data_IF_087530069884
#
_entry.id   IF_087530069884
#
_cell.length_a   1.000
_cell.length_b   1.000
_cell.length_c   1.000
_cell.angle_alpha   90.00
_cell.angle_beta   90.00
_cell.angle_gamma   90.00
#
_symmetry.space_group_name_H-M   'P 1'
#
loop_
_entity.id
_entity.type
_entity.pdbx_description
1 polymer ?
#
# COMPACT_ATOMS: atom_id res chain seq x y z
N UNK A 1 52.89 42.77 39.36
CA UNK A 1 52.22 43.28 40.68
C UNK A 1 51.14 42.72 41.29
N UNK A 2 50.67 42.23 42.18
CA UNK A 2 50.64 43.14 43.64
C UNK A 2 50.28 44.56 43.97
N UNK A 3 48.89 44.59 44.50
CA UNK A 3 48.17 43.56 45.39
C UNK A 3 47.04 43.27 44.81
N UNK A 4 45.75 43.13 45.75
CA UNK A 4 45.81 42.88 47.14
C UNK A 4 44.07 41.54 47.04
N UNK A 5 43.68 40.51 48.39
CA UNK A 5 43.26 40.68 49.53
C UNK A 5 42.12 41.34 49.96
N UNK A 6 41.50 41.13 50.67
CA UNK A 6 41.37 39.79 51.87
C UNK A 6 39.77 39.74 52.00
N UNK A 7 39.82 38.40 52.29
CA UNK A 7 38.37 37.82 53.40
C UNK A 7 37.17 38.42 53.43
N UNK A 8 36.06 37.69 54.16
CA UNK A 8 35.69 37.37 55.29
C UNK A 8 35.04 36.07 55.57
N UNK A 9 35.33 35.15 56.17
CA UNK A 9 34.65 33.60 56.30
C UNK A 9 33.94 33.46 57.67
N UNK A 10 32.65 32.86 57.64
CA UNK A 10 31.96 32.62 58.57
C UNK A 10 31.37 31.19 58.63
N UNK A 11 31.16 30.19 59.46
CA UNK A 11 30.58 28.80 59.08
C UNK A 11 29.42 28.00 60.56
N UNK A 12 28.62 28.23 60.16
CA UNK A 12 27.55 27.31 61.11
C UNK A 12 26.54 26.17 60.22
N UNK A 13 27.26 25.10 60.95
CA UNK A 13 25.77 23.90 60.71
C UNK A 13 24.46 23.99 61.19
N UNK A 14 23.94 23.54 59.97
CA UNK A 14 22.84 22.80 59.98
C UNK A 14 22.43 21.71 58.83
N UNK A 15 21.63 20.58 58.72
CA UNK A 15 20.67 20.31 59.22
C UNK A 15 20.07 19.09 58.69
N UNK A 16 20.55 17.80 58.72
CA UNK A 16 20.11 16.59 57.65
C UNK A 16 18.50 15.93 57.82
N UNK A 17 17.96 16.27 56.63
CA UNK A 17 16.54 15.78 56.41
C UNK A 17 16.29 14.77 55.12
N UNK A 18 16.26 13.99 55.19
CA UNK A 18 15.86 13.18 53.87
C UNK A 18 14.38 13.16 53.37
N UNK A 19 14.36 13.74 52.15
CA UNK A 19 13.14 13.69 51.38
C UNK A 19 13.12 12.37 50.42
N UNK A 20 12.70 11.93 50.59
CA UNK A 20 12.27 10.46 49.42
C UNK A 20 11.62 11.40 48.44
N UNK A 21 11.63 10.98 46.85
CA UNK A 21 10.30 11.25 46.15
C UNK A 21 9.49 11.06 46.01
N UNK A 22 7.72 11.77 46.41
CA UNK A 22 6.85 11.70 46.66
C UNK A 22 6.63 11.27 44.81
N UNK A 23 6.11 10.11 44.46
CA UNK A 23 5.72 9.95 43.43
C UNK A 23 4.49 10.52 43.40
N UNK A 24 4.44 11.71 42.87
CA UNK A 24 2.99 12.22 42.66
C UNK A 24 2.14 11.58 41.69
N UNK A 25 1.32 10.64 41.64
CA UNK A 25 -0.07 9.78 40.99
C UNK A 25 -0.98 10.51 40.73
N UNK A 26 -0.80 11.74 39.81
CA UNK A 26 -1.56 12.63 39.31
C UNK A 26 -2.79 11.69 38.08
N UNK A 27 -3.62 11.02 39.13
CA UNK A 27 -4.86 10.74 38.64
C UNK A 27 -5.71 11.40 38.50
N UNK A 28 -6.91 11.50 37.47
CA UNK A 28 -8.07 11.92 38.00
C UNK A 28 -8.48 13.50 37.11
N UNK A 29 -7.50 13.96 36.15
CA UNK A 29 -8.04 14.46 35.01
C UNK A 29 -8.51 14.15 33.75
N UNK A 30 -7.57 13.64 33.30
CA UNK A 30 -8.03 12.86 31.81
C UNK A 30 -9.29 11.70 31.98
N UNK A 31 -9.13 10.97 32.60
CA UNK A 31 -10.14 9.90 33.07
C UNK A 31 -12.04 10.76 32.88
N UNK A 32 -11.56 11.52 33.78
CA UNK A 32 -13.18 12.13 33.47
C UNK A 32 -13.29 12.76 32.22
N UNK A 33 -12.49 13.04 31.43
CA UNK A 33 -12.69 13.90 29.65
C UNK A 33 -12.86 12.97 28.81
N UNK A 34 -12.19 11.62 28.97
CA UNK A 34 -12.33 10.48 28.16
C UNK A 34 -12.58 9.21 28.61
N UNK A 35 -13.58 9.18 30.10
CA UNK A 35 -13.51 7.68 30.85
C UNK A 35 -15.11 7.58 30.71
N UNK A 36 -15.43 6.99 29.71
CA UNK A 36 -16.97 6.62 28.97
C UNK A 36 -17.07 5.27 29.90
N UNK A 37 -17.78 5.33 30.72
CA UNK A 37 -19.11 4.29 31.65
C UNK A 37 -17.95 3.02 32.51
N UNK A 38 -17.56 2.96 33.05
CA UNK A 38 -16.57 2.13 33.77
C UNK A 38 -17.86 1.80 35.00
N UNK A 39 -18.55 1.03 34.74
CA UNK A 39 -19.83 0.78 35.93
C UNK A 39 -19.54 -0.03 36.99
N UNK A 40 -18.99 -0.74 37.63
CA UNK A 40 -18.75 -2.07 38.54
C UNK A 40 -19.81 -3.29 38.26
N UNK A 41 -19.07 -4.14 38.37
CA UNK A 41 -19.54 -5.49 37.38
C UNK A 41 -20.46 -6.12 38.49
N UNK A 42 -21.97 -6.02 38.48
CA UNK A 42 -22.81 -6.47 39.31
C UNK A 42 -22.82 -7.85 38.66
N UNK A 43 -23.13 -8.90 38.63
CA UNK A 43 -23.18 -10.05 38.17
C UNK A 43 -24.36 -10.25 38.08
N UNK A 44 -25.02 -10.02 37.48
CA UNK A 44 -26.70 -10.49 37.26
C UNK A 44 -26.39 -12.04 36.73
N UNK A 45 -27.37 -12.76 37.10
CA UNK A 45 -27.87 -14.56 36.38
C UNK A 45 -27.87 -14.27 35.15
N UNK A 46 -27.79 -15.18 34.37
CA UNK A 46 -28.02 -15.30 32.75
C UNK A 46 -29.72 -15.34 32.69
N UNK A 47 -29.76 -14.32 32.03
CA UNK A 47 -31.13 -13.94 31.69
C UNK A 47 -31.70 -15.06 30.48
N UNK A 48 -32.56 -16.03 30.54
CA UNK A 48 -32.96 -16.79 29.72
C UNK A 48 -33.68 -15.69 28.38
N UNK A 49 -33.12 -16.22 27.34
CA UNK A 49 -33.39 -16.18 25.80
C UNK A 49 -35.04 -16.83 25.77
N UNK A 50 -36.24 -15.89 26.11
CA UNK A 50 -37.49 -15.93 26.16
C UNK A 50 -37.88 -16.35 24.65
N UNK A 51 -37.25 -15.98 23.51
CA UNK A 51 -37.48 -15.97 22.40
C UNK A 51 -36.84 -17.41 21.81
N UNK A 52 -37.11 -18.61 22.25
CA UNK A 52 -36.52 -19.74 21.63
C UNK A 52 -37.20 -20.02 20.55
N UNK A 53 -36.90 -19.49 19.43
CA UNK A 53 -37.97 -20.47 18.18
C UNK A 53 -38.12 -22.31 18.49
N UNK A 54 -38.97 -23.25 18.82
CA UNK A 54 -39.26 -24.35 19.05
C UNK A 54 -38.39 -25.01 17.69
N UNK A 55 -38.64 -24.51 16.11
CA UNK A 55 -38.33 -25.41 15.32
C UNK A 55 -37.03 -25.03 15.16
N UNK A 56 -36.36 -24.06 15.61
CA UNK A 56 -34.66 -24.40 15.50
C UNK A 56 -34.06 -23.82 13.84
N UNK A 57 -34.61 -22.84 13.28
CA UNK A 57 -34.53 -22.54 11.99
C UNK A 57 -33.99 -21.80 11.74
N UNK A 58 -33.15 -20.84 12.97
CA UNK A 58 -32.66 -19.68 13.10
C UNK A 58 -30.84 -20.16 13.29
N UNK A 59 -30.48 -20.84 12.18
CA UNK A 59 -29.10 -20.81 11.84
C UNK A 59 -27.93 -19.32 11.40
N UNK A 60 -28.60 -19.00 12.99
CA UNK A 60 -27.20 -17.84 12.92
C UNK A 60 -26.13 -17.69 11.93
N UNK A 61 -25.72 -17.24 10.63
CA UNK A 61 -24.52 -17.40 9.75
C UNK A 61 -23.48 -17.42 10.76
N UNK A 62 -22.43 -18.58 10.43
CA UNK A 62 -20.70 -18.57 10.97
C UNK A 62 -20.25 -17.53 10.41
N UNK A 63 -19.49 -16.50 11.42
CA UNK A 63 -19.01 -15.63 10.71
C UNK A 63 -17.86 -16.02 10.20
N UNK A 64 -18.05 -15.94 8.69
CA UNK A 64 -17.10 -16.14 7.74
C UNK A 64 -15.79 -15.92 8.27
N UNK A 65 -14.40 -17.21 8.12
CA UNK A 65 -13.11 -17.19 8.94
C UNK A 65 -12.42 -16.00 8.41
N UNK A 66 -12.27 -14.41 9.50
CA UNK A 66 -12.10 -13.14 9.28
C UNK A 66 -10.31 -13.20 8.82
N UNK A 67 -10.09 -14.22 7.96
CA UNK A 67 -8.46 -14.02 7.24
C UNK A 67 -7.92 -12.93 7.95
N UNK A 68 -6.78 -12.94 9.32
CA UNK A 68 -6.30 -11.66 9.74
C UNK A 68 -5.81 -10.67 9.10
N UNK A 69 -6.59 -9.77 8.94
CA UNK A 69 -6.01 -8.81 8.16
C UNK A 69 -5.53 -7.72 8.60
N UNK A 70 -3.99 -8.06 7.87
CA UNK A 70 -2.94 -7.31 8.31
C UNK A 70 -2.91 -5.68 8.91
N UNK A 71 -2.21 -5.87 10.24
CA UNK A 71 -2.84 -4.46 10.64
C UNK A 71 -1.89 -2.92 10.02
N UNK A 72 -2.35 -3.26 8.63
CA UNK A 72 -1.84 -1.58 8.25
C UNK A 72 -2.08 -1.51 6.91
N UNK A 73 -1.70 -0.27 6.02
CA UNK A 73 -1.65 -0.61 4.76
C UNK A 73 -1.50 -1.87 3.84
N UNK A 74 -2.17 -2.12 2.79
CA UNK A 74 -2.08 -3.15 2.50
C UNK A 74 -0.65 -2.80 1.05
N UNK A 75 0.15 -3.37 0.52
CA UNK A 75 1.21 -3.24 -0.34
C UNK A 75 0.60 -4.66 -1.71
N UNK A 76 0.30 -4.04 -2.89
CA UNK A 76 0.86 -5.42 -3.88
C UNK A 76 2.14 -4.96 -4.30
N UNK A 77 2.62 -6.70 -4.78
CA UNK A 77 4.06 -6.63 -4.79
C UNK A 77 4.08 -7.82 -5.59
N UNK A 78 4.93 -7.00 -7.11
CA UNK A 78 5.27 -8.51 -8.13
C UNK A 78 6.27 -9.28 -7.51
N UNK A 79 6.19 -10.20 -7.65
CA UNK A 79 7.05 -11.75 -7.16
C UNK A 79 8.00 -11.73 -8.01
N UNK A 80 8.20 -11.47 -9.19
CA UNK A 80 9.66 -11.34 -10.31
C UNK A 80 10.51 -10.29 -9.84
N UNK A 81 9.84 -9.05 -9.21
CA UNK A 81 11.39 -8.05 -9.34
C UNK A 81 10.97 -7.29 -7.96
N UNK A 82 9.94 -7.63 -7.25
CA UNK A 82 9.82 -6.90 -6.05
C UNK A 82 8.74 -5.74 -5.99
N UNK A 83 8.95 -5.33 -7.17
CA UNK A 83 7.86 -3.85 -8.08
C UNK A 83 6.62 -3.44 -6.77
N UNK A 84 6.47 -2.55 -6.11
CA UNK A 84 5.45 -2.95 -5.22
C UNK A 84 4.63 -1.40 -5.61
N UNK A 85 2.99 -1.49 -4.93
CA UNK A 85 2.10 -0.30 -4.86
C UNK A 85 2.01 -0.23 -4.25
N UNK A 86 1.06 0.96 -2.78
CA UNK A 86 0.11 0.75 -2.11
C UNK A 86 -1.28 0.57 -2.72
N UNK A 87 -2.08 -0.64 -1.73
CA UNK A 87 -3.14 -0.25 -2.34
C UNK A 87 -4.13 0.29 -1.19
N UNK A 88 -5.15 0.77 -1.98
CA UNK A 88 -6.08 1.62 -1.08
C UNK A 88 -7.71 0.41 -0.20
N UNK A 89 -7.80 1.41 0.56
CA UNK A 89 -8.79 0.56 1.53
C UNK A 89 -9.95 0.23 0.85
N UNK A 90 -10.39 -0.78 0.98
CA UNK A 90 -11.97 -0.88 0.06
C UNK A 90 -12.81 -1.99 0.25
N UNK A 91 -14.09 -2.29 -0.42
CA UNK A 91 -14.64 -3.69 0.21
C UNK A 91 -14.10 -4.68 -1.02
N UNK A 92 -13.44 -4.50 -1.72
CA UNK A 92 -12.79 -5.64 -2.35
C UNK A 92 -11.38 -5.83 -1.95
N UNK A 93 -11.46 -7.51 -1.77
CA UNK A 93 -9.61 -7.92 -0.89
C UNK A 93 -8.68 -7.27 -1.39
N UNK A 94 -7.74 -6.69 -0.36
CA UNK A 94 -6.66 -6.37 -1.79
C UNK A 94 -5.75 -7.78 -2.03
N UNK A 95 -6.28 -8.76 -2.21
CA UNK A 95 -5.46 -9.75 -2.91
C UNK A 95 -6.09 -9.58 -4.53
N UNK A 96 -7.35 -9.72 -4.43
CA UNK A 96 -8.38 -9.71 -6.18
C UNK A 96 -7.94 -7.96 -6.37
N UNK A 97 -8.02 -6.65 -5.64
CA UNK A 97 -7.28 -5.36 -6.39
C UNK A 97 -6.22 -5.73 -7.17
N UNK A 98 -4.93 -6.20 -5.79
CA UNK A 98 -3.37 -6.94 -6.40
C UNK A 98 -3.59 -7.30 -8.16
N UNK A 99 -4.24 -8.71 -8.27
CA UNK A 99 -4.53 -9.43 -9.24
C UNK A 99 -4.98 -8.69 -10.38
N UNK A 100 -6.03 -7.34 -9.77
CA UNK A 100 -6.76 -6.63 -11.19
C UNK A 100 -6.00 -5.73 -11.71
N UNK A 101 -4.77 -5.01 -10.97
CA UNK A 101 -3.76 -3.82 -11.42
C UNK A 101 -2.55 -5.04 -12.14
N UNK A 102 -2.64 -5.94 -12.17
CA UNK A 102 -1.57 -6.50 -12.13
C UNK A 102 -1.83 -7.81 -12.95
N UNK A 103 -2.65 -8.29 -13.54
CA UNK A 103 -3.17 -9.73 -14.27
C UNK A 103 -1.63 -9.96 -15.63
N UNK A 104 -1.12 -9.51 -15.77
CA UNK A 104 0.11 -9.98 -16.49
C UNK A 104 1.23 -10.22 -15.89
N UNK A 105 1.42 -10.13 -14.33
CA UNK A 105 2.37 -11.20 -13.21
C UNK A 105 1.87 -11.87 -12.88
N UNK A 106 2.56 -12.39 -11.39
CA UNK A 106 2.79 -13.07 -10.26
C UNK A 106 2.64 -11.88 -9.35
N UNK A 107 2.04 -11.98 -8.61
CA UNK A 107 1.61 -11.26 -7.14
C UNK A 107 1.51 -11.83 -6.21
N UNK A 108 1.99 -10.90 -4.79
CA UNK A 108 1.77 -11.30 -3.67
C UNK A 108 1.32 -10.30 -2.90
N UNK A 109 0.58 -9.84 -1.89
CA UNK A 109 0.47 -8.80 -0.87
C UNK A 109 0.55 -9.36 0.32
N UNK A 110 1.39 -7.81 0.79
CA UNK A 110 1.96 -8.05 2.43
C UNK A 110 1.03 -6.62 2.97
N UNK A 111 1.02 -6.62 4.23
CA UNK A 111 1.05 -5.54 4.93
C UNK A 111 1.64 -4.99 6.24
N UNK A 112 1.45 -3.46 6.37
CA UNK A 112 2.39 -3.18 7.14
C UNK A 112 2.34 -1.94 7.32
N UNK A 113 2.81 -0.99 8.34
CA UNK A 113 3.05 0.27 8.28
C UNK A 113 4.24 1.23 6.98
N UNK A 114 5.33 0.42 6.76
CA UNK A 114 5.78 0.11 5.70
C UNK A 114 6.08 -0.74 4.79
N UNK A 115 6.84 -0.89 3.84
CA UNK A 115 7.12 -1.78 2.93
C UNK A 115 8.19 -2.74 3.50
N UNK A 116 9.12 -2.39 4.39
CA UNK A 116 10.14 -3.01 4.74
C UNK A 116 9.89 -3.64 6.15
N UNK A 117 9.01 -3.49 6.51
CA UNK A 117 8.45 -4.36 7.77
C UNK A 117 7.05 -5.21 7.73
N UNK A 118 6.70 -4.78 5.64
CA UNK A 118 5.66 -5.84 5.50
C UNK A 118 5.56 -6.85 5.32
N UNK A 119 4.35 -8.05 5.68
CA UNK A 119 4.22 -9.19 5.91
C UNK A 119 3.13 -10.38 5.19
N UNK A 120 3.30 -10.95 4.90
CA UNK A 120 2.17 -11.76 3.86
C UNK A 120 1.06 -12.17 5.13
N UNK A 121 0.08 -12.24 4.28
CA UNK A 121 -1.31 -13.38 5.31
C UNK A 121 -0.30 -14.57 6.16
N UNK A 122 0.65 -15.14 5.12
CA UNK A 122 1.05 -16.64 5.69
C UNK A 122 2.77 -15.54 6.19
N UNK A 123 3.10 -15.01 6.49
CA UNK A 123 3.87 -14.67 7.66
C UNK A 123 5.22 -14.21 6.45
N UNK A 124 5.58 -14.43 5.59
CA UNK A 124 6.58 -13.75 4.95
C UNK A 124 7.08 -12.75 4.30
N UNK A 125 7.93 -11.90 5.12
CA UNK A 125 8.65 -10.49 5.38
C UNK A 125 8.80 -10.14 3.99
N UNK A 126 7.87 -8.70 3.29
CA UNK A 126 8.54 -9.18 2.07
C UNK A 126 9.84 -8.30 2.27
N UNK A 127 10.83 -7.84 2.77
CA UNK A 127 12.58 -7.98 2.69
C UNK A 127 13.49 -8.97 2.81
N UNK A 128 12.23 -10.02 3.28
CA UNK A 128 13.20 -11.83 2.86
C UNK A 128 12.67 -12.77 1.66
N UNK A 129 11.64 -11.71 1.24
CA UNK A 129 11.52 -12.37 -0.23
C UNK A 129 12.42 -12.54 -1.36
N UNK A 130 12.61 -13.21 -2.48
CA UNK A 130 13.25 -13.89 -3.44
C UNK A 130 13.68 -12.83 -4.19
N UNK A 131 12.71 -11.48 -4.41
CA UNK A 131 13.35 -10.46 -5.17
C UNK A 131 13.39 -9.33 -4.79
N UNK A 132 13.18 -9.35 -3.28
CA UNK A 132 12.86 -7.78 -2.53
C UNK A 132 13.69 -6.96 -3.47
N UNK A 133 13.25 -5.61 -3.05
CA UNK A 133 13.53 -4.33 -4.18
C UNK A 133 14.59 -4.51 -5.25
N UNK A 134 14.28 -5.48 -6.26
CA UNK A 134 15.28 -6.00 -7.15
C UNK A 134 15.30 -4.70 -8.36
N UNK A 135 13.77 -4.23 -8.29
CA UNK A 135 13.16 -3.31 -9.20
C UNK A 135 13.82 -2.01 -8.73
N UNK A 136 14.85 -1.96 -7.93
CA UNK A 136 15.85 -0.45 -7.36
C UNK A 136 17.02 -0.40 -8.32
N UNK A 137 17.61 -2.00 -9.05
CA UNK A 137 18.54 -1.83 -9.61
C UNK A 137 18.10 -1.99 -10.98
N UNK A 138 16.96 -2.36 -11.71
CA UNK A 138 17.20 -2.43 -12.89
C UNK A 138 15.43 -2.99 -12.79
N UNK A 139 14.59 -2.27 -13.92
CA UNK A 139 13.08 -2.67 -13.83
C UNK A 139 13.06 -3.80 -15.42
N UNK A 140 12.29 -5.33 -14.94
CA UNK A 140 12.46 -6.36 -16.17
C UNK A 140 11.16 -5.98 -16.76
N UNK A 141 11.54 -6.06 -18.10
CA UNK A 141 10.86 -5.50 -19.07
C UNK A 141 9.65 -6.88 -19.54
N UNK A 142 10.02 -8.07 -19.37
CA UNK A 142 9.73 -9.23 -19.21
C UNK A 142 8.66 -9.59 -17.96
N UNK A 143 8.52 -8.79 -17.20
CA UNK A 143 7.81 -8.55 -16.22
C UNK A 143 6.38 -6.92 -15.77
N UNK A 144 6.01 -7.32 -16.41
CA UNK A 144 4.94 -5.84 -16.64
C UNK A 144 3.65 -6.02 -16.12
N UNK A 145 3.21 -5.24 -15.27
CA UNK A 145 1.25 -5.12 -14.78
C UNK A 145 0.28 -5.40 -15.76
N UNK A 146 0.92 -4.69 -17.01
CA UNK A 146 -0.10 -4.65 -18.03
C UNK A 146 0.08 -5.09 -19.23
N UNK A 147 1.58 -5.84 -19.11
CA UNK A 147 1.84 -6.52 -20.26
C UNK A 147 3.02 -5.80 -21.17
N UNK A 148 3.19 -4.36 -21.06
CA UNK A 148 3.68 -3.60 -21.81
C UNK A 148 4.45 -2.74 -21.10
N UNK A 149 4.54 -2.43 -20.06
CA UNK A 149 5.72 -1.06 -19.33
C UNK A 149 6.06 -1.78 -17.64
N UNK A 150 7.53 -1.58 -17.22
CA UNK A 150 7.82 -2.66 -16.06
C UNK A 150 7.60 -1.15 -14.99
N UNK A 151 6.65 -0.05 -15.21
CA UNK A 151 6.31 1.07 -14.22
C UNK A 151 4.44 0.88 -14.53
N UNK A 152 3.85 0.67 -15.61
CA UNK A 152 2.05 0.94 -15.26
C UNK A 152 1.52 0.02 -14.71
N UNK A 153 0.39 0.27 -14.25
CA UNK A 153 -0.64 -1.16 -14.00
C UNK A 153 -1.93 -1.16 -15.07
N UNK A 154 -2.48 -2.60 -15.01
CA UNK A 154 -3.20 -2.62 -15.73
C UNK A 154 -4.38 -1.64 -15.92
N UNK A 155 -5.27 -1.74 -17.06
CA UNK A 155 -6.47 -0.90 -16.61
C UNK A 155 -7.53 -1.80 -15.89
N UNK A 156 -8.26 -1.24 -14.94
CA UNK A 156 -8.95 -1.47 -14.07
C UNK A 156 -10.34 -1.36 -14.16
N UNK A 157 -11.51 -2.64 -13.97
CA UNK A 157 -12.86 -2.50 -14.63
C UNK A 157 -13.70 -1.78 -13.47
N UNK A 158 -13.84 -0.78 -13.75
CA UNK A 158 -14.83 0.41 -12.94
C UNK A 158 -15.76 -0.18 -12.07
N UNK A 159 -15.91 -1.35 -12.15
CA UNK A 159 -16.97 -2.35 -11.13
C UNK A 159 -15.69 -2.45 -9.46
N UNK A 160 -14.72 -2.77 -10.16
CA UNK A 160 -13.87 -3.07 -8.81
C UNK A 160 -13.44 -1.82 -7.86
N UNK A 161 -13.66 -0.03 -8.63
CA UNK A 161 -13.57 1.38 -8.34
C UNK A 161 -14.58 1.50 -6.86
N UNK A 162 -13.91 1.38 -5.83
CA UNK A 162 -14.79 2.15 -4.96
C UNK A 162 -14.75 3.19 -4.59
N UNK A 163 -14.11 3.76 -5.18
CA UNK A 163 -14.12 5.50 -4.80
C UNK A 163 -15.46 6.27 -5.69
N UNK A 164 -15.91 5.45 -6.74
CA UNK A 164 -16.67 6.02 -7.46
C UNK A 164 -18.29 6.46 -6.51
N UNK A 165 -18.70 8.06 -7.18
CA UNK A 165 -20.06 8.26 -6.42
C UNK A 165 -20.65 8.66 -7.55
N UNK A 166 -21.99 8.89 -7.08
CA UNK A 166 -22.90 9.13 -8.15
C UNK A 166 -22.70 10.88 -8.68
N UNK A 167 -22.47 10.27 -9.78
CA UNK A 167 -22.36 12.18 -10.22
C UNK A 167 -20.93 12.18 -10.94
N UNK A 168 -19.97 10.80 -10.34
CA UNK A 168 -18.72 11.18 -11.08
C UNK A 168 -18.38 10.85 -12.28
N UNK A 169 -17.49 11.96 -13.14
CA UNK A 169 -17.57 11.82 -14.66
C UNK A 169 -16.25 10.94 -15.60
N UNK A 170 -16.22 10.05 -15.58
CA UNK A 170 -15.38 8.65 -16.22
C UNK A 170 -14.69 9.01 -18.03
N UNK A 171 -13.41 9.10 -17.76
CA UNK A 171 -13.05 9.08 -19.10
C UNK A 171 -12.90 7.87 -19.75
N UNK A 172 -13.90 7.16 -20.92
CA UNK A 172 -13.76 5.96 -21.49
C UNK A 172 -13.29 6.23 -22.41
N UNK A 173 -12.62 5.12 -23.41
CA UNK A 173 -12.33 4.91 -24.75
C UNK A 173 -13.34 5.49 -25.60
N UNK A 174 -14.71 5.27 -25.30
CA UNK A 174 -16.12 5.65 -26.08
C UNK A 174 -16.41 7.46 -25.68
N UNK A 175 -15.04 8.27 -24.69
CA UNK A 175 -16.08 9.42 -24.56
C UNK A 175 -16.27 9.45 -22.74
N UNK A 176 -17.23 10.50 -22.53
CA UNK A 176 -17.39 10.85 -20.64
C UNK A 176 -18.48 10.15 -20.52
N UNK A 177 -19.03 9.40 -19.60
CA UNK A 177 -19.86 8.76 -19.07
C UNK A 177 -19.93 9.38 -17.84
N UNK A 178 -20.97 9.85 -17.09
CA UNK A 178 -21.02 9.58 -15.71
C UNK A 178 -21.64 8.44 -15.11
N UNK A 179 -21.05 8.37 -13.71
CA UNK A 179 -21.70 7.14 -12.82
C UNK A 179 -22.66 7.40 -12.01
N UNK A 180 -23.99 6.39 -11.94
CA UNK A 180 -25.10 7.18 -11.12
C UNK A 180 -25.21 6.24 -10.12
N UNK A 181 -24.66 5.13 -10.11
CA UNK A 181 -24.70 4.10 -9.04
C UNK A 181 -24.66 2.68 -9.53
N UNK A 182 -25.23 1.87 -8.47
CA UNK A 182 -25.22 0.32 -8.79
C UNK A 182 -26.55 0.44 -8.73
N UNK A 183 -27.10 -0.59 -9.59
CA UNK A 183 -28.88 -0.98 -10.29
C UNK A 183 -29.07 -2.39 -9.28
N UNK A 184 -29.72 -1.48 -8.40
CA UNK A 184 -30.80 -3.02 -7.34
C UNK A 184 -31.24 -3.80 -8.32
N UNK A 185 -30.74 -4.79 -8.49
CA UNK A 185 -31.03 -6.04 -9.69
C UNK A 185 -30.01 -7.27 -8.81
N UNK A 186 -30.23 -8.24 -10.26
CA UNK A 186 -29.18 -9.91 -9.66
C UNK A 186 -28.43 -9.58 -9.98
N UNK A 187 -27.63 -8.88 -10.31
CA UNK A 187 -25.78 -8.74 -10.84
C UNK A 187 -25.17 -7.77 -10.03
N UNK A 188 -26.36 -6.81 -9.56
CA UNK A 188 -25.67 -5.68 -8.99
C UNK A 188 -24.11 -4.77 -9.77
N UNK A 189 -24.74 -4.36 -10.93
CA UNK A 189 -24.11 -3.86 -11.76
C UNK A 189 -23.96 -1.54 -11.58
N UNK A 190 -22.91 -1.91 -11.47
CA UNK A 190 -22.17 -0.25 -11.80
C UNK A 190 -22.96 0.14 -13.47
N UNK A 191 -24.32 1.56 -13.18
CA UNK A 191 -24.15 2.23 -14.21
C UNK A 191 -23.70 3.50 -14.24
N UNK A 192 -23.80 3.51 -16.17
CA UNK A 192 -23.24 4.89 -16.46
C UNK A 192 -23.68 5.16 -17.04
N UNK A 193 -24.07 6.69 -17.24
CA UNK A 193 -24.91 7.09 -18.22
C UNK A 193 -24.44 8.41 -19.34
N UNK A 194 -24.44 8.74 -20.03
CA UNK A 194 -23.75 9.99 -21.18
C UNK A 194 -23.77 10.78 -20.58
N UNK A 195 -22.67 11.90 -20.58
CA UNK A 195 -22.73 13.30 -19.32
C UNK A 195 -23.84 14.31 -20.76
N UNK A 196 -23.78 14.21 -21.51
CA UNK A 196 -25.34 14.51 -22.25
C UNK A 196 -26.45 14.47 -22.02
N UNK A 197 -26.62 13.15 -20.93
CA UNK A 197 -27.72 12.65 -20.76
C UNK A 197 -28.33 12.77 -19.06
N UNK A 198 -26.62 12.93 -18.69
CA UNK A 198 -26.83 12.75 -17.34
C UNK A 198 -27.88 14.07 -16.07
N UNK A 199 -28.88 13.40 -15.41
CA UNK A 199 -29.80 14.33 -14.94
C UNK A 199 -28.93 14.84 -13.63
N UNK A 200 -27.84 14.72 -13.04
CA UNK A 200 -27.50 15.72 -11.82
C UNK A 200 -26.64 16.60 -12.23
N UNK A 201 -26.45 16.56 -13.51
CA UNK A 201 -25.40 17.73 -13.85
C UNK A 201 -25.95 19.21 -15.00
N UNK A 202 -25.58 20.03 -14.33
CA UNK A 202 -26.09 21.51 -15.33
C UNK A 202 -26.12 21.76 -16.64
N UNK A 203 -26.67 22.61 -17.20
CA UNK A 203 -26.36 22.78 -18.91
C UNK A 203 -25.13 23.17 -18.75
N UNK A 204 -24.76 24.54 -18.11
CA UNK A 204 -23.50 24.44 -18.53
C UNK A 204 -22.25 23.84 -17.95
N UNK A 205 -22.18 22.94 -16.94
CA UNK A 205 -21.25 21.89 -16.61
C UNK A 205 -20.99 20.90 -17.76
N UNK A 206 -22.39 20.18 -18.64
CA UNK A 206 -22.61 19.66 -19.79
C UNK A 206 -22.06 20.10 -20.71
N UNK A 207 -21.89 21.48 -20.74
CA UNK A 207 -21.31 22.27 -22.22
C UNK A 207 -19.73 22.32 -21.83
N UNK A 208 -19.35 22.35 -20.95
CA UNK A 208 -17.66 22.30 -20.61
C UNK A 208 -17.34 20.89 -20.61
N UNK A 209 -17.75 20.08 -20.07
CA UNK A 209 -17.57 18.50 -20.71
C UNK A 209 -17.74 18.29 -21.79
N UNK A 210 -18.18 18.63 -22.56
CA UNK A 210 -18.80 18.84 -24.27
C UNK A 210 -17.80 19.40 -25.01
N UNK A 211 -16.85 19.60 -24.52
CA UNK A 211 -15.09 20.62 -24.91
C UNK A 211 -13.92 19.48 -24.63
N UNK A 212 -14.47 18.98 -23.73
CA UNK A 212 -13.22 18.10 -23.06
C UNK A 212 -13.24 16.57 -24.10
N UNK A 213 -12.11 16.48 -24.94
CA UNK A 213 -11.98 15.51 -25.78
C UNK A 213 -10.80 14.49 -25.19
N UNK A 214 -11.38 13.51 -24.74
CA UNK A 214 -10.81 11.71 -24.13
C UNK A 214 -9.81 11.53 -25.35
N UNK A 215 -8.53 11.49 -25.14
CA UNK A 215 -7.10 11.08 -26.12
C UNK A 215 -7.53 9.46 -26.03
N UNK A 216 -7.51 8.99 -27.29
CA UNK A 216 -8.07 7.52 -27.80
C UNK A 216 -6.66 7.12 -27.10
N UNK A 217 -6.54 6.07 -26.38
CA UNK A 217 -5.10 5.35 -25.81
C UNK A 217 -4.43 4.22 -27.25
N UNK A 218 -4.02 4.91 -28.40
CA UNK A 218 -3.33 4.87 -29.24
C UNK A 218 -2.57 3.91 -29.01
N UNK A 219 -1.45 2.50 -30.01
CA UNK A 219 -0.36 1.86 -29.94
C UNK A 219 0.26 2.79 -29.63
N UNK A 220 0.90 3.74 -29.94
CA UNK A 220 1.74 4.73 -30.24
C UNK A 220 2.52 5.29 -28.87
N UNK A 221 1.24 5.48 -28.25
CA UNK A 221 0.99 6.47 -26.76
C UNK A 221 1.56 5.22 -26.01
N UNK A 222 0.88 4.12 -26.76
CA UNK A 222 1.32 2.89 -25.56
C UNK A 222 3.04 2.83 -25.35
N UNK A 223 3.07 2.45 -26.63
CA UNK A 223 4.90 2.39 -26.72
C UNK A 223 5.88 3.26 -26.43
N UNK A 224 5.24 5.03 -26.69
CA UNK A 224 6.39 6.10 -26.02
C UNK A 224 6.39 6.41 -24.47
N UNK A 225 5.37 5.20 -23.98
CA UNK A 225 6.08 4.92 -22.34
C UNK A 225 6.78 4.06 -21.68
N UNK A 226 7.43 3.06 -22.63
CA UNK A 226 8.34 2.67 -22.49
C UNK A 226 9.98 3.61 -22.60
N UNK A 227 10.37 3.90 -21.15
CA UNK A 227 11.53 4.24 -21.37
C UNK A 227 12.69 3.32 -21.92
N UNK A 228 13.50 4.75 -22.84
CA UNK A 228 14.39 4.65 -23.98
C UNK A 228 15.57 3.18 -22.93
N UNK A 229 16.08 2.46 -24.13
CA UNK A 229 16.60 1.49 -23.09
C UNK A 229 17.95 2.14 -22.95
N UNK A 230 18.81 1.94 -21.94
CA UNK A 230 20.19 2.89 -22.08
C UNK A 230 21.12 2.91 -23.15
N UNK A 231 21.16 4.27 -23.60
CA UNK A 231 22.02 4.21 -24.87
C UNK A 231 23.37 4.23 -24.00
N UNK A 232 24.09 3.52 -25.20
CA UNK A 232 25.91 2.84 -25.29
C UNK A 232 26.55 3.53 -24.27
N UNK A 233 26.59 3.13 -23.17
CA UNK A 233 28.09 3.59 -22.01
C UNK A 233 29.41 2.50 -22.97
N UNK A 234 29.68 2.54 -23.98
CA UNK A 234 30.47 1.71 -24.26
C UNK A 234 31.45 1.23 -23.26
N UNK A 235 31.87 0.25 -22.93
CA UNK A 235 33.02 0.30 -21.74
C UNK A 235 34.19 -0.21 -22.51
N UNK A 236 35.41 0.72 -21.99
CA UNK A 236 36.61 0.94 -22.41
C UNK A 236 36.75 -0.44 -22.49
N UNK A 237 37.33 -1.24 -23.83
CA UNK A 237 38.01 -2.43 -23.34
C UNK A 237 39.07 -2.99 -22.87
N UNK A 238 39.06 -3.51 -22.05
CA UNK A 238 40.12 -3.83 -20.91
C UNK A 238 41.34 -4.84 -21.42
N UNK A 239 42.48 -4.34 -21.97
CA UNK A 239 43.57 -5.20 -23.12
C UNK A 239 44.04 -5.73 -21.93
N UNK A 240 43.37 -7.69 -22.03
CA UNK A 240 44.55 -8.97 -21.43
C UNK A 240 45.67 -8.62 -22.09
N UNK A 241 46.83 -8.96 -21.69
CA UNK A 241 47.64 -9.16 -22.04
C UNK A 241 48.12 -10.30 -22.64
N UNK A 242 48.25 -10.57 -23.89
CA UNK A 242 48.69 -12.18 -24.52
C UNK A 242 49.61 -12.80 -23.97
N UNK A 243 49.45 -13.57 -22.94
CA UNK A 243 50.47 -14.68 -22.60
C UNK A 243 51.16 -15.90 -24.32
N UNK A 244 52.32 -15.37 -24.67
CA UNK A 244 52.63 -16.65 -25.68
C UNK A 244 53.41 -17.48 -24.68
N UNK A 245 52.34 -18.85 -25.68
CA UNK A 245 53.04 -19.85 -25.13
C UNK A 245 53.31 -21.06 -26.23
N UNK A 246 54.57 -21.38 -25.89
CA UNK A 246 55.40 -22.02 -26.92
C UNK A 246 56.08 -23.45 -26.71
N UNK A 247 55.80 -24.32 -27.32
CA UNK A 247 55.75 -25.90 -26.97
C UNK A 247 55.28 -26.54 -28.28
N UNK A 248 55.85 -27.51 -29.09
CA UNK A 248 56.74 -28.30 -28.95
C UNK A 248 57.56 -28.31 -30.12
N UNK A 249 58.77 -29.50 -29.90
CA UNK A 249 59.17 -30.30 -31.44
C UNK A 249 60.60 -30.36 -31.81
N UNK A 250 61.54 -30.92 -31.57
CA UNK A 250 62.35 -31.66 -31.40
C UNK A 250 62.92 -31.93 -32.95
N UNK A 251 64.38 -31.93 -33.25
CA UNK A 251 65.48 -32.67 -34.08
C UNK A 251 66.85 -32.35 -33.20
N UNK A 252 67.79 -33.28 -32.72
CA UNK A 252 68.12 -34.67 -33.04
C UNK A 252 69.70 -34.71 -34.24
N UNK A 253 70.60 -35.29 -33.71
CA UNK A 253 71.74 -35.69 -34.54
C UNK A 253 72.85 -34.33 -34.22
N UNK A 254 74.14 -35.21 -33.71
CA UNK A 254 75.43 -35.06 -33.67
C UNK A 254 76.07 -33.73 -32.85
#
# INVERSE_FOLDING_TARGET
MRRRMMLVAAAALAGSLALAPRVASAEGLFDFFFGGAQRPQRQAPPQANFFADPFGQNQQPAPAPRVASGSGPAFCVRSCDGKYFPLMRGNTSPVQMCQAFCPASPTKVFFGSSIDGASSATGERYADSENAFAYRKALRADCTCNGRNPAGLAPVDLTLDNSLRSGDVIATTSGLVAYSGVRLGADQTAEFIPVASYPGLTADVRARLGEIKVAPVTAEMIATSAPEASRDVALPATSVPKTVSTRDKRAEAN
#
